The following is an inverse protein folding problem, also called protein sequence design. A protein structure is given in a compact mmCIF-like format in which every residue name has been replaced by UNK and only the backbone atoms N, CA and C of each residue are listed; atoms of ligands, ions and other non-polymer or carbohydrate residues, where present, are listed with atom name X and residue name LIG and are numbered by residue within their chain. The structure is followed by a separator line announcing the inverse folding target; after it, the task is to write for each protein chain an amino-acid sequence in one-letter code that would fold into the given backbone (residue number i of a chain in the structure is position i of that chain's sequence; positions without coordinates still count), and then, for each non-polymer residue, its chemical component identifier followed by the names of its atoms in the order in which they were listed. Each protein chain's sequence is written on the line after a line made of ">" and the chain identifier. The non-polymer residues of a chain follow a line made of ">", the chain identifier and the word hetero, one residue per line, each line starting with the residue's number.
data_IF_812420343107
#
_entry.id   IF_812420343107
#
_cell.length_a   1.000
_cell.length_b   1.000
_cell.length_c   1.000
_cell.angle_alpha   90.00
_cell.angle_beta   90.00
_cell.angle_gamma   90.00
#
_symmetry.space_group_name_H-M   'P 1'
#
loop_
_entity.id
_entity.type
_entity.pdbx_description
1 polymer ?
#
# COMPACT_ATOMS: atom_id res chain seq x y z
N UNK A 1 0.70 2.32 18.26
CA UNK A 1 1.62 2.61 17.85
C UNK A 1 2.15 3.95 17.28
N UNK A 2 1.43 4.64 16.51
CA UNK A 2 2.16 5.96 16.10
C UNK A 2 1.49 6.84 17.29
N UNK A 3 0.57 6.92 18.10
CA UNK A 3 0.77 7.99 19.09
C UNK A 3 2.01 7.65 20.07
N UNK A 4 2.60 6.16 20.42
CA UNK A 4 3.71 5.72 21.19
C UNK A 4 5.29 6.23 20.65
N UNK A 5 5.01 6.44 18.89
CA UNK A 5 6.37 6.70 18.39
C UNK A 5 6.33 8.47 18.28
N UNK A 6 5.16 8.88 18.25
CA UNK A 6 5.34 10.35 18.18
C UNK A 6 5.70 10.83 19.49
N UNK A 7 5.10 10.17 20.85
CA UNK A 7 5.35 10.66 22.10
C UNK A 7 6.91 10.08 22.33
N UNK A 8 7.42 9.13 22.36
CA UNK A 8 8.70 8.61 22.58
C UNK A 8 9.88 9.27 21.07
N UNK A 9 9.66 9.93 20.22
CA UNK A 9 10.43 10.39 19.51
C UNK A 9 10.55 11.96 19.20
N UNK A 10 9.05 12.80 20.00
CA UNK A 10 9.12 14.08 20.36
C UNK A 10 8.54 14.14 18.47
N UNK A 11 7.98 13.61 17.84
CA UNK A 11 6.93 13.77 16.82
C UNK A 11 6.99 12.61 15.84
N UNK A 12 6.53 12.72 14.43
CA UNK A 12 6.30 11.89 13.18
C UNK A 12 6.35 12.71 12.25
N UNK A 13 7.30 12.75 11.51
CA UNK A 13 7.84 13.49 10.10
C UNK A 13 7.10 12.55 9.11
N UNK A 14 7.43 11.42 8.74
CA UNK A 14 7.04 10.70 7.52
C UNK A 14 6.73 9.14 8.33
N UNK A 15 5.17 8.87 7.22
CA UNK A 15 4.49 7.44 7.34
C UNK A 15 4.46 7.23 5.98
N UNK A 16 5.45 6.09 6.25
CA UNK A 16 5.19 5.10 4.57
C UNK A 16 4.18 3.65 4.96
N UNK A 17 3.35 4.15 4.39
CA UNK A 17 2.16 2.95 4.08
C UNK A 17 2.89 1.33 2.62
N UNK A 18 3.61 0.74 3.26
CA UNK A 18 4.12 -0.19 2.32
C UNK A 18 3.02 -1.39 2.38
N UNK A 19 2.24 -1.95 3.45
CA UNK A 19 1.61 -3.38 3.98
C UNK A 19 0.69 -3.59 2.23
N UNK A 20 1.09 -4.73 1.99
CA UNK A 20 -0.20 -5.43 1.03
C UNK A 20 0.75 -6.89 1.26
N UNK A 21 -0.51 -8.07 0.72
CA UNK A 21 -0.92 -9.26 0.14
C UNK A 21 -1.39 -9.23 -1.51
N UNK A 22 -1.38 -10.75 -1.75
CA UNK A 22 -2.34 -10.98 -2.72
C UNK A 22 -2.96 -12.11 -3.11
N UNK A 23 -3.76 -12.93 -2.81
CA UNK A 23 -4.91 -14.01 -3.08
C UNK A 23 -5.02 -14.32 -4.14
N UNK A 24 -4.17 -15.47 -4.99
CA UNK A 24 -4.20 -15.69 -6.42
C UNK A 24 -5.35 -16.47 -6.95
N UNK A 25 -6.64 -15.95 -6.89
CA UNK A 25 -8.06 -16.45 -7.50
C UNK A 25 -9.05 -15.91 -8.38
N UNK A 26 -10.04 -15.92 -9.48
CA UNK A 26 -10.87 -15.66 -9.90
C UNK A 26 -12.19 -15.48 -9.07
N UNK A 27 -12.91 -14.20 -9.53
CA UNK A 27 -13.89 -13.67 -7.96
C UNK A 27 -15.29 -14.90 -7.79
N UNK A 28 -14.73 -16.01 -9.23
CA UNK A 28 -16.08 -16.93 -8.65
C UNK A 28 -15.25 -18.21 -7.57
N UNK A 29 -14.23 -18.22 -7.14
CA UNK A 29 -13.35 -19.14 -6.61
C UNK A 29 -12.90 -18.43 -5.29
N UNK A 30 -12.48 -17.04 -5.64
CA UNK A 30 -12.01 -16.43 -4.05
C UNK A 30 -12.82 -16.67 -3.00
N UNK A 31 -12.25 -17.39 -2.13
CA UNK A 31 -12.84 -17.54 -0.87
C UNK A 31 -13.26 -15.99 -0.22
N UNK A 32 -14.26 -16.04 0.94
CA UNK A 32 -14.91 -14.76 1.72
C UNK A 32 -13.87 -14.32 2.49
N UNK A 33 -12.81 -14.97 2.78
CA UNK A 33 -11.87 -15.04 3.99
C UNK A 33 -10.47 -13.98 3.21
N UNK A 34 -10.41 -14.74 2.18
CA UNK A 34 -9.05 -14.15 1.55
C UNK A 34 -9.22 -13.06 0.71
N UNK A 35 -10.60 -12.52 0.77
CA UNK A 35 -11.27 -11.28 0.28
C UNK A 35 -10.91 -10.87 1.17
N UNK A 36 -11.38 -10.87 2.35
CA UNK A 36 -11.71 -10.15 3.76
C UNK A 36 -10.16 -9.44 3.71
N UNK A 37 -9.57 -10.74 4.16
CA UNK A 37 -7.95 -10.57 4.27
C UNK A 37 -6.97 -9.43 3.69
N UNK A 38 -7.29 -9.62 2.14
CA UNK A 38 -6.98 -8.58 1.04
C UNK A 38 -7.57 -7.32 1.38
N UNK A 39 -8.60 -7.34 1.48
CA UNK A 39 -9.25 -5.74 2.14
C UNK A 39 -8.82 -5.36 3.58
N UNK A 40 -9.11 -6.36 4.60
CA UNK A 40 -8.16 -5.38 5.96
C UNK A 40 -6.98 -5.26 5.46
N UNK A 41 -5.80 -5.72 5.12
CA UNK A 41 -4.39 -5.45 4.57
C UNK A 41 -4.08 -4.32 3.81
N UNK A 42 -4.98 -4.35 2.84
CA UNK A 42 -4.65 -3.09 1.75
C UNK A 42 -5.11 -2.28 1.46
N UNK A 43 -6.46 -1.70 2.32
CA UNK A 43 -7.32 -1.10 2.56
C UNK A 43 -7.08 -0.72 3.97
N UNK A 44 -7.70 -1.23 4.62
CA UNK A 44 -7.81 -1.23 6.25
C UNK A 44 -6.32 -0.31 6.94
N UNK A 45 -5.53 -1.51 6.17
CA UNK A 45 -3.91 -0.87 6.45
C UNK A 45 -2.93 0.03 6.53
N UNK A 46 -4.01 0.87 5.02
CA UNK A 46 -3.56 1.76 4.49
C UNK A 46 -4.19 3.11 5.38
N UNK A 47 -5.47 3.08 5.62
CA UNK A 47 -6.17 4.13 5.89
C UNK A 47 -6.64 4.40 7.55
N UNK A 48 -6.21 3.43 8.31
CA UNK A 48 -6.11 3.51 9.35
C UNK A 48 -4.72 4.33 9.98
N UNK A 49 -3.47 3.55 9.60
CA UNK A 49 -2.49 4.29 10.33
C UNK A 49 -2.25 5.63 9.41
N UNK A 50 -3.00 6.04 8.53
CA UNK A 50 -2.97 7.29 7.81
C UNK A 50 -3.50 8.53 8.53
N UNK A 51 -5.19 8.17 9.29
CA UNK A 51 -5.50 8.87 9.97
C UNK A 51 -4.96 8.99 11.24
N UNK A 52 -4.59 8.10 11.98
CA UNK A 52 -4.15 8.20 13.13
C UNK A 52 -2.71 9.03 13.16
N UNK A 53 -1.71 8.84 11.89
CA UNK A 53 -0.26 9.71 11.98
C UNK A 53 -0.53 10.94 11.38
N UNK A 54 -1.74 11.43 10.33
CA UNK A 54 -2.09 12.80 10.01
C UNK A 54 -1.96 14.40 10.86
N UNK A 55 -2.20 13.98 12.05
CA UNK A 55 -2.38 15.24 13.06
C UNK A 55 -0.63 15.52 13.32
N UNK A 56 -0.11 14.52 13.82
CA UNK A 56 1.28 14.69 13.73
C UNK A 56 2.44 15.14 12.32
N UNK A 57 2.03 14.48 11.27
CA UNK A 57 2.66 14.48 10.00
C UNK A 57 2.34 15.96 9.84
N UNK A 58 1.07 16.82 9.73
CA UNK A 58 1.02 17.92 9.84
C UNK A 58 1.57 19.01 10.78
N UNK A 59 2.09 18.67 12.06
CA UNK A 59 2.51 19.60 12.76
C UNK A 59 4.18 19.83 12.47
N UNK A 60 4.56 18.56 11.67
CA UNK A 60 5.70 18.67 10.68
C UNK A 60 5.79 19.34 9.70
N UNK A 61 4.89 19.66 9.40
CA UNK A 61 5.10 19.77 7.50
C UNK A 61 5.77 18.68 6.71
N UNK A 62 5.63 17.64 7.19
CA UNK A 62 6.07 15.43 7.18
C UNK A 62 5.74 15.35 5.93
N UNK A 63 5.77 14.38 5.52
CA UNK A 63 5.14 13.21 3.96
C UNK A 63 5.05 11.72 4.08
N UNK A 64 3.50 11.73 3.18
CA UNK A 64 2.83 10.36 3.44
C UNK A 64 3.54 9.82 2.07
N UNK A 65 4.10 8.80 2.23
CA UNK A 65 4.28 7.98 1.07
C UNK A 65 3.44 6.67 1.28
N UNK A 66 2.35 6.74 -0.23
CA UNK A 66 2.00 5.14 -0.58
C UNK A 66 2.59 4.40 -1.44
N UNK A 67 2.72 3.08 -1.05
CA UNK A 67 3.31 1.57 -2.13
C UNK A 67 2.10 1.24 -2.71
N UNK A 68 1.88 2.12 -4.09
CA UNK A 68 0.43 1.48 -4.75
C UNK A 68 1.16 -0.04 -5.09
N UNK A 69 0.21 0.49 -6.80
CA UNK A 69 0.83 -1.26 -7.69
C UNK A 69 0.97 -0.47 -8.63
N UNK A 70 1.37 -1.35 -9.61
CA UNK A 70 1.65 -0.56 -11.68
C UNK A 70 -0.01 -1.92 -11.55
N UNK A 71 -0.11 -2.83 -10.85
CA UNK A 71 -1.87 -2.89 -11.00
C UNK A 71 -3.08 -1.90 -10.71
N UNK A 72 -2.48 -1.13 -10.13
CA UNK A 72 -3.22 -0.12 -9.53
C UNK A 72 -3.68 0.90 -10.80
N UNK A 73 -3.05 0.58 -11.99
CA UNK A 73 -3.84 0.91 -13.42
C UNK A 73 -3.66 0.40 -14.38
N UNK A 74 -2.63 -0.79 -14.51
CA UNK A 74 -3.07 -1.68 -15.33
C UNK A 74 -3.14 -3.47 -15.18
N UNK A 75 -4.64 -3.42 -14.94
CA UNK A 75 -4.85 -4.61 -14.36
C UNK A 75 -4.27 -5.58 -14.55
N UNK A 76 -4.01 -6.80 -14.74
CA UNK A 76 -4.06 -8.59 -14.99
C UNK A 76 -4.91 -9.44 -14.74
N UNK A 77 -5.02 -10.49 -15.64
CA UNK A 77 -5.68 -11.64 -15.44
C UNK A 77 -5.03 -12.23 -13.95
N UNK A 78 -6.77 -12.31 -13.39
CA UNK A 78 -6.14 -14.05 -11.90
C UNK A 78 -6.29 -13.49 -10.68
N UNK A 79 -5.81 -11.64 -10.51
CA UNK A 79 -5.93 -11.18 -9.14
C UNK A 79 -6.64 -10.20 -9.26
N UNK A 80 -7.96 -9.78 -9.68
CA UNK A 80 -9.12 -8.94 -10.01
C UNK A 80 -9.44 -8.14 -8.27
N UNK A 81 -9.03 -8.77 -7.35
CA UNK A 81 -9.53 -7.91 -5.83
C UNK A 81 -8.22 -7.25 -5.55
N UNK A 82 -6.98 -7.68 -5.51
CA UNK A 82 -5.59 -7.31 -5.95
C UNK A 82 -5.68 -6.02 -6.03
N UNK A 83 -5.97 -6.30 -7.59
CA UNK A 83 -6.16 -4.69 -8.45
C UNK A 83 -7.01 -3.93 -8.16
N UNK A 84 -7.78 -3.90 -7.68
CA UNK A 84 -9.53 -3.45 -7.14
C UNK A 84 -8.44 -2.42 -5.62
N UNK A 85 -8.23 -3.38 -4.80
CA UNK A 85 -7.38 -2.81 -3.48
C UNK A 85 -6.09 -1.83 -3.81
N UNK A 86 -5.28 -2.50 -4.72
CA UNK A 86 -4.30 -1.14 -5.48
C UNK A 86 -5.00 -0.11 -6.13
N UNK A 87 -6.35 0.18 -7.12
CA UNK A 87 -6.86 1.04 -7.23
C UNK A 87 -7.07 2.38 -6.22
N UNK A 88 -7.92 1.14 -5.62
CA UNK A 88 -8.29 1.94 -3.90
C UNK A 88 -7.20 2.75 -3.57
N UNK A 89 -6.12 2.12 -3.34
CA UNK A 89 -4.51 2.90 -2.45
C UNK A 89 -4.66 4.29 -3.29
N UNK A 90 -4.50 4.23 -4.95
CA UNK A 90 -3.61 5.15 -5.51
C UNK A 90 -4.88 6.61 -5.29
N UNK A 91 -6.11 6.08 -5.79
CA UNK A 91 -7.73 6.76 -5.21
C UNK A 91 -7.58 7.63 -3.76
N UNK A 92 -7.44 6.93 -2.63
CA UNK A 92 -6.91 7.01 -1.49
C UNK A 92 -5.61 8.45 -1.17
N UNK A 93 -4.63 7.80 -1.41
CA UNK A 93 -3.63 8.54 -1.91
C UNK A 93 -3.62 10.02 -2.74
N UNK A 94 -4.55 10.00 -3.59
CA UNK A 94 -4.62 11.24 -4.26
C UNK A 94 -5.51 12.74 -3.99
N UNK A 95 -6.42 12.05 -2.77
CA UNK A 95 -7.90 12.20 -2.72
C UNK A 95 -6.89 13.24 -0.91
N UNK A 96 -6.45 12.20 -0.38
CA UNK A 96 -5.25 12.37 0.74
C UNK A 96 -4.57 14.02 0.30
N UNK A 97 -3.73 13.75 -0.89
CA UNK A 97 -3.13 14.91 -1.31
C UNK A 97 -3.72 15.91 -1.36
N UNK A 98 -5.13 16.03 -2.25
CA UNK A 98 -6.09 17.11 -2.08
C UNK A 98 -6.54 17.90 -0.52
N UNK A 99 -6.50 16.46 0.14
CA UNK A 99 -7.25 17.27 1.33
C UNK A 99 -5.89 17.96 2.87
N UNK A 100 -4.74 17.60 2.10
CA UNK A 100 -3.57 18.30 3.38
C UNK A 100 -2.45 19.51 2.36
N UNK A 101 -3.03 19.34 0.99
CA UNK A 101 -1.97 20.54 0.16
C UNK A 101 -1.95 21.62 0.82
N UNK A 102 -2.84 22.40 1.63
CA UNK A 102 -2.39 23.63 2.27
C UNK A 102 -1.86 23.85 3.96
N UNK A 103 -1.70 22.57 4.22
CA UNK A 103 -1.21 21.91 5.44
C UNK A 103 0.36 21.76 5.53
N UNK A 104 1.07 22.16 4.27
CA UNK A 104 2.74 22.19 3.86
C UNK A 104 3.11 20.39 3.99
N UNK A 105 1.44 19.71 3.55
CA UNK A 105 2.11 17.73 3.82
C UNK A 105 2.24 17.25 2.37
N UNK A 106 3.62 16.94 2.20
CA UNK A 106 4.04 15.90 0.91
C UNK A 106 2.99 14.45 0.87
N UNK A 107 2.75 14.42 -0.39
CA UNK A 107 2.00 13.21 -0.98
C UNK A 107 2.88 12.49 -1.61
N UNK A 108 3.33 11.40 -1.62
CA UNK A 108 4.17 10.09 -2.82
C UNK A 108 3.35 8.99 -3.03
N UNK A 109 2.69 8.60 -4.30
CA UNK A 109 2.49 7.03 -4.60
C UNK A 109 3.46 6.62 -5.55
N UNK A 110 3.85 5.45 -4.91
CA UNK A 110 5.09 5.09 -5.90
C UNK A 110 3.84 3.58 -6.49
N UNK A 111 4.48 3.25 -7.39
CA UNK A 111 3.69 2.05 -8.16
C UNK A 111 4.43 0.69 -9.06
N UNK A 112 5.13 0.38 -7.94
CA UNK A 112 6.40 -0.61 -8.40
C UNK A 112 5.67 -1.43 -9.41
N UNK A 113 6.13 -2.11 -10.53
CA UNK A 113 5.89 -3.39 -11.34
C UNK A 113 6.07 -4.64 -10.56
N UNK A 114 6.54 -5.86 -11.40
CA UNK A 114 7.26 -6.81 -10.17
C UNK A 114 8.74 -6.30 -10.08
N UNK A 115 8.81 -6.55 -8.64
CA UNK A 115 9.77 -6.79 -7.83
C UNK A 115 10.27 -8.00 -6.92
N UNK A 116 11.89 -7.92 -6.81
CA UNK A 116 12.20 -9.53 -6.35
C UNK A 116 11.72 -9.36 -4.67
N UNK A 117 10.81 -10.25 -3.79
CA UNK A 117 10.34 -9.88 -2.89
C UNK A 117 9.47 -11.26 -1.91
N UNK A 118 9.44 -11.57 -1.18
CA UNK A 118 8.77 -12.39 -0.33
C UNK A 118 7.24 -12.45 -1.02
N UNK A 119 6.52 -11.68 -1.27
CA UNK A 119 5.23 -11.39 -2.04
C UNK A 119 5.31 -12.38 -3.04
N UNK A 120 3.58 -12.71 -2.58
CA UNK A 120 3.14 -14.00 -3.28
C UNK A 120 3.62 -15.33 -2.79
N UNK A 121 4.58 -15.19 -1.80
CA UNK A 121 5.11 -16.69 -1.33
C UNK A 121 3.77 -17.53 0.02
N UNK A 122 3.12 -16.80 -0.14
CA UNK A 122 1.75 -17.41 1.08
C UNK A 122 0.84 -18.32 0.37
N UNK A 123 0.68 -18.19 -1.04
CA UNK A 123 0.07 -19.48 -1.79
C UNK A 123 0.38 -19.60 -2.93
N UNK A 124 1.66 -19.23 -3.19
CA UNK A 124 2.47 -19.53 -4.37
C UNK A 124 3.56 -19.46 -4.71
N UNK A 125 4.76 -18.97 -5.79
CA UNK A 125 5.62 -18.89 -5.95
C UNK A 125 5.70 -17.18 -5.74
N UNK A 126 7.13 -17.22 -4.62
CA UNK A 126 7.59 -15.53 -4.06
C UNK A 126 8.17 -15.27 -5.23
N UNK A 127 7.87 -13.76 -5.21
CA UNK A 127 8.92 -13.10 -6.31
C UNK A 127 10.20 -13.47 -6.38
N UNK A 128 10.77 -13.70 -5.10
CA UNK A 128 12.21 -14.07 -4.83
C UNK A 128 12.76 -15.33 -5.28
N UNK A 129 12.06 -16.15 -6.05
CA UNK A 129 12.11 -17.57 -6.51
C UNK A 129 11.79 -17.07 -8.06
N UNK A 130 11.38 -16.08 -8.50
CA UNK A 130 11.00 -16.32 -9.77
C UNK A 130 11.93 -15.11 -10.83
N UNK A 131 12.62 -14.31 -9.66
CA UNK A 131 13.65 -12.99 -10.09
C UNK A 131 14.88 -12.96 -9.42
N UNK A 132 16.10 -12.67 -10.32
CA UNK A 132 17.55 -12.88 -9.72
C UNK A 132 17.88 -11.34 -8.78
N UNK A 133 18.84 -11.66 -8.09
CA UNK A 133 19.20 -10.39 -7.26
C UNK A 133 19.32 -9.56 -8.21
N UNK A 134 18.43 -7.82 -8.10
CA UNK A 134 18.80 -6.75 -8.55
C UNK A 134 17.98 -6.66 -9.95
N UNK A 135 17.32 -7.53 -10.37
CA UNK A 135 16.34 -7.72 -11.62
C UNK A 135 14.71 -6.94 -10.77
N UNK A 136 14.30 -5.81 -11.96
CA UNK A 136 12.97 -5.33 -11.60
C UNK A 136 12.57 -5.32 -13.20
N UNK A 137 11.15 -5.43 -13.16
CA UNK A 137 10.66 -5.94 -14.22
C UNK A 137 10.68 -4.38 -15.19
N UNK A 138 10.37 -4.03 -16.76
CA UNK A 138 10.30 -3.24 -17.16
C UNK A 138 8.92 -3.24 -16.85
N UNK A 139 8.16 -2.11 -17.32
CA UNK A 139 6.84 -1.73 -17.58
C UNK A 139 5.82 -1.94 -18.39
#
# INVERSE_FOLDING_TARGET
>A
MVETTADEFGGLDILVNNVGLARGEGVADLSTEDYRLMMDVNVDGYFFPTREALPHVRESGGTLVFIGSFAGQYPRPGNPVYAATKWWVRGFAKSVSADVGEDDVAVTVINPAEVRTEFGGGDGEAFEDRFEPGEVSDP
#
